data_IF_563628738482
#
_entry.id   IF_563628738482
#
_cell.length_a   1.000
_cell.length_b   1.000
_cell.length_c   1.000
_cell.angle_alpha   90.00
_cell.angle_beta   90.00
_cell.angle_gamma   90.00
#
_symmetry.space_group_name_H-M   'P 1'
#
loop_
_entity.id
_entity.type
_entity.pdbx_description
1 polymer ?
#
# COMPACT_ATOMS: atom_id res chain seq x y z
N UNK A 1 15.39 -51.36 -42.83
CA UNK A 1 15.60 -50.44 -43.57
C UNK A 1 14.79 -49.31 -43.05
N UNK A 2 14.78 -49.00 -42.06
CA UNK A 2 15.88 -47.46 -41.71
C UNK A 2 15.74 -46.46 -43.12
N UNK A 3 15.09 -45.32 -41.90
CA UNK A 3 15.68 -43.19 -42.37
C UNK A 3 15.53 -42.64 -41.05
N UNK A 4 15.93 -42.42 -39.90
CA UNK A 4 16.03 -41.31 -39.15
C UNK A 4 15.58 -40.28 -39.33
N UNK A 5 14.83 -38.85 -38.95
CA UNK A 5 14.33 -37.85 -39.43
C UNK A 5 14.75 -37.34 -38.41
N UNK A 6 16.23 -36.35 -38.37
CA UNK A 6 17.05 -35.94 -37.71
C UNK A 6 16.11 -34.51 -37.09
N UNK A 7 15.67 -34.45 -35.73
CA UNK A 7 15.35 -33.11 -35.09
C UNK A 7 16.62 -31.83 -35.34
N UNK A 8 16.12 -31.02 -35.91
CA UNK A 8 16.25 -29.83 -36.18
C UNK A 8 16.86 -29.25 -34.69
N UNK A 9 18.18 -28.24 -34.98
CA UNK A 9 18.40 -28.00 -33.81
C UNK A 9 17.96 -26.87 -33.72
N UNK A 10 17.09 -26.91 -32.27
CA UNK A 10 16.52 -25.39 -31.50
C UNK A 10 17.98 -24.85 -31.35
N UNK A 11 18.29 -23.45 -31.28
CA UNK A 11 19.41 -22.85 -30.80
C UNK A 11 19.28 -22.66 -29.56
N UNK A 12 20.25 -22.82 -28.71
CA UNK A 12 20.11 -22.67 -27.08
C UNK A 12 20.04 -21.05 -27.43
N UNK A 13 19.34 -20.79 -26.74
CA UNK A 13 19.65 -19.13 -26.37
C UNK A 13 20.17 -19.25 -24.91
N UNK A 14 21.54 -18.85 -25.05
CA UNK A 14 22.03 -19.27 -24.09
C UNK A 14 21.82 -17.79 -22.57
N UNK A 15 21.14 -18.82 -21.71
CA UNK A 15 21.11 -18.29 -20.33
C UNK A 15 21.78 -17.09 -20.15
N UNK A 16 22.50 -16.24 -19.89
CA UNK A 16 23.59 -15.21 -19.03
C UNK A 16 23.77 -15.82 -17.66
N UNK A 17 25.09 -16.01 -17.72
CA UNK A 17 25.35 -15.98 -16.25
C UNK A 17 24.64 -15.78 -15.03
N UNK A 18 24.35 -16.21 -13.70
CA UNK A 18 23.77 -15.65 -12.95
C UNK A 18 23.95 -14.77 -12.73
N UNK A 19 22.94 -13.25 -12.60
CA UNK A 19 23.43 -12.29 -12.65
C UNK A 19 23.48 -11.99 -11.50
N UNK A 20 24.72 -11.09 -11.25
CA UNK A 20 24.98 -10.90 -9.40
C UNK A 20 23.65 -10.25 -8.75
N UNK A 21 24.06 -10.89 -7.18
CA UNK A 21 22.78 -10.27 -6.93
C UNK A 21 22.98 -9.02 -6.73
N UNK A 22 21.50 -7.97 -6.70
CA UNK A 22 21.33 -6.41 -6.80
C UNK A 22 21.85 -5.78 -5.60
N UNK A 23 23.10 -5.06 -5.65
CA UNK A 23 23.55 -4.25 -5.26
C UNK A 23 23.43 -2.61 -5.15
N UNK A 24 24.32 -1.82 -4.34
CA UNK A 24 23.54 -0.60 -4.39
C UNK A 24 24.26 0.24 -5.94
N UNK A 25 25.45 -0.51 -6.40
CA UNK A 25 25.44 0.43 -7.86
C UNK A 25 24.88 -0.38 -9.16
N UNK A 26 23.48 -1.74 -8.79
CA UNK A 26 22.56 -1.96 -9.85
C UNK A 26 21.73 -0.31 -10.12
N UNK A 27 21.50 -0.13 -11.77
CA UNK A 27 20.77 0.75 -12.06
C UNK A 27 19.40 -0.23 -12.06
N UNK A 28 17.78 0.79 -11.84
CA UNK A 28 16.64 -0.01 -12.38
C UNK A 28 16.82 -1.03 -13.50
N UNK A 29 17.29 -0.72 -14.62
CA UNK A 29 17.00 -1.85 -15.46
C UNK A 29 17.72 -3.27 -15.38
N UNK A 30 19.04 -3.10 -14.77
CA UNK A 30 19.67 -4.34 -13.99
C UNK A 30 19.26 -4.99 -12.75
N UNK A 31 18.27 -3.76 -12.20
CA UNK A 31 17.31 -4.83 -11.06
C UNK A 31 16.03 -5.03 -11.81
N UNK A 32 15.57 -4.31 -12.55
CA UNK A 32 14.34 -5.26 -13.40
C UNK A 32 14.33 -6.59 -14.09
N UNK A 33 16.05 -6.67 -14.89
CA UNK A 33 16.67 -7.99 -14.97
C UNK A 33 16.45 -9.00 -14.39
N UNK A 34 16.66 -8.52 -13.01
CA UNK A 34 17.00 -9.48 -12.29
C UNK A 34 15.77 -10.01 -11.86
N UNK A 35 14.61 -9.29 -11.13
CA UNK A 35 13.15 -9.40 -11.05
C UNK A 35 12.69 -10.54 -11.85
N UNK A 36 12.67 -10.46 -13.47
CA UNK A 36 12.81 -11.04 -14.64
C UNK A 36 13.32 -12.69 -13.81
N UNK A 37 14.21 -12.95 -13.53
CA UNK A 37 14.76 -13.60 -13.42
C UNK A 37 14.39 -14.83 -12.36
N UNK A 38 13.44 -14.21 -11.24
CA UNK A 38 12.76 -14.47 -10.07
C UNK A 38 11.29 -14.83 -10.64
N UNK A 39 10.92 -14.49 -11.97
CA UNK A 39 9.34 -14.32 -11.91
C UNK A 39 8.53 -15.92 -11.90
N UNK A 40 7.42 -16.12 -11.40
CA UNK A 40 6.79 -17.11 -11.22
C UNK A 40 5.35 -16.95 -11.72
N UNK A 41 4.84 -17.77 -13.10
CA UNK A 41 3.76 -17.54 -13.13
C UNK A 41 2.55 -18.20 -12.39
N UNK A 42 2.68 -19.16 -11.71
CA UNK A 42 1.59 -19.69 -10.58
C UNK A 42 1.79 -18.50 -9.42
N UNK A 43 2.94 -17.78 -9.25
CA UNK A 43 2.27 -17.28 -8.44
C UNK A 43 1.41 -15.96 -8.75
N UNK A 44 1.90 -15.36 -9.94
CA UNK A 44 1.11 -14.47 -11.12
C UNK A 44 -0.19 -14.54 -11.05
N UNK A 45 -0.46 -16.44 -11.50
CA UNK A 45 -2.21 -16.46 -12.00
C UNK A 45 -2.42 -16.50 -10.35
N UNK A 46 -1.96 -16.57 -9.47
CA UNK A 46 -2.56 -16.58 -7.94
C UNK A 46 -2.88 -15.21 -7.40
N UNK A 47 -2.04 -14.54 -7.73
CA UNK A 47 -2.49 -12.73 -7.80
C UNK A 47 -3.99 -11.97 -7.80
N UNK A 48 -4.70 -12.56 -8.86
CA UNK A 48 -6.00 -12.24 -9.53
C UNK A 48 -6.93 -12.76 -8.29
N UNK A 49 -6.98 -13.16 -8.06
CA UNK A 49 -7.58 -13.97 -6.46
C UNK A 49 -8.13 -13.05 -5.41
N UNK A 50 -6.77 -12.44 -5.52
CA UNK A 50 -6.75 -10.98 -4.39
C UNK A 50 -7.11 -9.65 -5.22
N UNK A 51 -7.41 -9.81 -6.36
CA UNK A 51 -7.91 -7.99 -6.70
C UNK A 51 -6.72 -7.65 -7.28
N UNK A 52 -5.41 -8.38 -7.72
CA UNK A 52 -4.26 -7.39 -7.90
C UNK A 52 -4.38 -8.04 -9.84
N UNK A 53 -3.85 -6.31 -9.98
CA UNK A 53 -3.14 -6.37 -11.41
C UNK A 53 -2.01 -7.10 -12.26
N UNK A 54 -2.64 -8.09 -13.04
CA UNK A 54 -1.14 -9.11 -13.35
C UNK A 54 -0.29 -8.90 -15.01
N UNK A 55 -1.22 -7.73 -15.50
CA UNK A 55 -0.83 -7.59 -16.89
C UNK A 55 0.92 -7.06 -16.81
N UNK A 56 1.37 -6.83 -16.30
CA UNK A 56 2.41 -6.21 -15.86
C UNK A 56 3.18 -6.96 -14.42
N UNK A 57 3.18 -7.47 -14.32
CA UNK A 57 3.66 -8.92 -12.70
C UNK A 57 4.81 -9.92 -12.62
N UNK A 58 5.78 -9.39 -12.08
CA UNK A 58 6.42 -10.80 -12.34
C UNK A 58 6.02 -12.57 -11.44
N UNK A 59 5.00 -12.01 -10.29
CA UNK A 59 4.92 -13.09 -9.36
C UNK A 59 5.75 -13.24 -8.12
N UNK A 60 6.15 -12.08 -7.20
CA UNK A 60 7.02 -12.21 -6.93
C UNK A 60 6.53 -11.58 -5.56
N UNK A 61 6.76 -12.30 -4.46
CA UNK A 61 6.29 -12.42 -2.89
C UNK A 61 7.06 -11.30 -2.28
N UNK A 62 6.01 -10.22 -1.08
CA UNK A 62 6.92 -9.52 -0.98
C UNK A 62 7.87 -9.91 0.07
N UNK A 63 8.07 -11.01 0.26
CA UNK A 63 8.84 -11.52 1.43
C UNK A 63 10.27 -12.29 0.55
N UNK A 64 10.30 -11.92 -0.61
CA UNK A 64 11.49 -12.08 -1.78
C UNK A 64 11.90 -10.13 -1.69
N UNK A 65 11.36 -9.43 -2.11
CA UNK A 65 11.06 -8.44 -2.78
C UNK A 65 11.51 -7.20 -1.46
N UNK A 66 11.52 -7.67 -0.07
CA UNK A 66 11.80 -6.92 0.80
C UNK A 66 13.10 -7.32 1.13
N UNK A 67 14.06 -8.22 0.84
CA UNK A 67 15.39 -8.64 0.98
C UNK A 67 16.24 -7.11 0.16
N UNK A 68 15.93 -7.72 -1.16
CA UNK A 68 15.81 -7.08 -2.21
C UNK A 68 15.80 -5.80 -2.18
N UNK A 69 14.97 -4.95 -1.82
CA UNK A 69 15.03 -3.49 -1.71
C UNK A 69 16.37 -3.30 -0.54
N UNK A 70 16.36 -4.08 0.85
CA UNK A 70 17.38 -3.76 1.83
C UNK A 70 19.23 -3.89 1.24
N UNK A 71 19.03 -4.87 -0.06
CA UNK A 71 20.03 -5.10 -0.17
C UNK A 71 20.71 -3.87 -1.17
N UNK A 72 19.98 -3.42 -2.21
CA UNK A 72 19.94 -2.06 -3.52
C UNK A 72 20.34 -0.55 -2.33
N UNK A 73 19.24 -1.10 -1.35
CA UNK A 73 19.39 0.27 0.03
C UNK A 73 18.62 1.71 -1.26
N UNK A 74 18.65 3.03 -0.37
CA UNK A 74 17.79 3.96 -1.04
C UNK A 74 18.36 4.95 -1.93
N UNK A 75 17.55 4.58 -3.11
CA UNK A 75 18.49 5.96 -4.05
C UNK A 75 16.97 6.93 -4.57
N UNK A 76 16.86 7.95 -4.78
CA UNK A 76 15.80 8.67 -5.43
C UNK A 76 15.66 8.47 -6.90
N UNK A 77 16.71 8.44 -7.88
CA UNK A 77 16.83 8.53 -8.81
C UNK A 77 16.27 7.03 -9.86
N UNK A 78 17.32 5.82 -8.95
CA UNK A 78 16.83 4.59 -9.28
C UNK A 78 15.16 4.38 -8.81
N UNK A 79 14.71 4.53 -7.92
CA UNK A 79 13.22 4.90 -7.06
C UNK A 79 12.57 5.16 -8.28
N UNK A 80 12.72 6.36 -8.71
CA UNK A 80 12.24 7.04 -9.70
C UNK A 80 11.81 5.48 -11.32
N UNK A 81 13.01 5.47 -11.86
CA UNK A 81 13.14 5.08 -12.92
C UNK A 81 12.75 3.41 -12.78
N UNK A 82 12.41 2.64 -11.37
CA UNK A 82 11.73 1.64 -11.59
C UNK A 82 10.61 1.82 -11.30
N UNK A 83 9.85 3.11 -11.10
CA UNK A 83 8.40 3.09 -11.13
C UNK A 83 7.91 3.64 -12.03
N UNK A 84 8.64 3.91 -13.11
CA UNK A 84 8.46 4.09 -14.61
C UNK A 84 8.54 2.66 -15.16
N UNK A 85 9.48 1.84 -14.89
CA UNK A 85 9.07 0.36 -15.85
C UNK A 85 8.31 -0.16 -15.83
N UNK A 86 7.01 0.05 -14.99
CA UNK A 86 5.45 -0.11 -15.11
C UNK A 86 5.49 -1.46 -14.37
N UNK A 87 6.50 -2.77 -14.50
CA UNK A 87 6.75 -3.29 -13.83
C UNK A 87 5.87 -3.42 -12.44
N UNK A 88 5.39 -4.06 -11.73
CA UNK A 88 4.35 -4.53 -10.11
C UNK A 88 5.37 -4.53 -8.98
N UNK A 89 6.22 -5.53 -9.36
CA UNK A 89 6.88 -5.78 -8.39
C UNK A 89 8.41 -4.31 -8.25
N UNK A 90 8.56 -3.96 -9.47
CA UNK A 90 9.65 -2.85 -9.61
C UNK A 90 9.61 -1.30 -9.25
N UNK A 91 7.86 -1.31 -9.14
CA UNK A 91 7.16 -0.34 -8.45
C UNK A 91 7.17 -0.16 -6.68
N UNK A 92 7.08 -1.67 -6.69
CA UNK A 92 7.30 -2.09 -5.01
C UNK A 92 8.37 -1.65 -4.33
N UNK A 93 9.54 -1.90 -5.00
CA UNK A 93 11.25 -2.17 -4.83
C UNK A 93 11.29 -0.25 -5.04
N UNK A 94 10.66 0.15 -5.66
CA UNK A 94 10.66 1.65 -5.82
C UNK A 94 9.93 2.52 -4.56
N UNK A 95 8.91 1.61 -3.78
CA UNK A 95 8.40 2.54 -2.90
C UNK A 95 9.02 1.92 -1.49
N UNK A 96 9.66 1.03 -1.69
CA UNK A 96 10.85 0.68 -0.57
C UNK A 96 12.11 1.24 -0.26
N UNK A 97 12.67 1.80 -1.57
CA UNK A 97 14.12 2.71 -2.26
C UNK A 97 13.93 3.90 -2.03
N UNK A 98 12.60 4.82 -2.02
CA UNK A 98 13.01 6.54 -2.57
C UNK A 98 12.87 6.68 -1.43
N UNK A 99 13.65 7.92 -1.20
CA UNK A 99 14.29 8.52 -0.39
C UNK A 99 13.01 9.55 0.36
N UNK A 100 12.08 9.29 1.14
CA UNK A 100 10.78 10.36 1.46
C UNK A 100 10.93 11.83 1.42
N UNK A 101 12.50 12.37 1.79
CA UNK A 101 12.51 13.55 2.03
C UNK A 101 12.63 14.76 0.80
N UNK A 102 12.70 13.68 -0.37
CA UNK A 102 13.23 14.17 -1.83
C UNK A 102 11.29 14.40 -2.71
N UNK A 103 10.63 13.37 -2.39
CA UNK A 103 9.38 13.01 -2.94
C UNK A 103 8.38 13.87 -2.70
N UNK A 104 7.86 14.73 -3.63
CA UNK A 104 6.82 16.12 -3.78
C UNK A 104 5.02 15.18 -3.75
N UNK A 105 4.87 16.15 -3.29
CA UNK A 105 3.15 16.03 -3.56
C UNK A 105 2.59 15.63 -5.01
N UNK A 106 3.47 16.57 -6.30
CA UNK A 106 3.28 16.89 -7.53
C UNK A 106 3.70 15.04 -8.15
N UNK A 107 4.65 14.27 -7.40
CA UNK A 107 5.03 13.04 -7.84
C UNK A 107 4.28 12.12 -7.27
N UNK A 108 4.03 12.12 -6.15
CA UNK A 108 2.69 11.21 -5.45
C UNK A 108 1.62 11.23 -6.32
N UNK A 109 0.91 13.05 -6.69
CA UNK A 109 0.05 12.50 -7.75
C UNK A 109 0.35 11.90 -9.03
N UNK A 110 1.55 12.22 -9.82
CA UNK A 110 2.42 11.22 -11.08
C UNK A 110 1.97 9.93 -10.82
N UNK A 111 2.61 9.20 -9.60
CA UNK A 111 2.40 8.25 -8.72
C UNK A 111 0.92 7.30 -8.98
N UNK A 112 0.32 8.17 -8.53
CA UNK A 112 -1.66 8.22 -8.29
C UNK A 112 -2.04 7.55 -9.64
N UNK A 113 -1.57 8.51 -10.30
CA UNK A 113 -2.01 8.11 -12.16
C UNK A 113 -2.02 6.53 -12.57
N UNK A 114 -0.63 6.18 -12.02
CA UNK A 114 0.37 4.39 -12.18
C UNK A 114 -1.06 3.34 -11.64
N UNK A 115 -1.44 4.03 -10.51
CA UNK A 115 -2.35 2.60 -9.75
C UNK A 115 -3.32 2.28 -10.56
N UNK A 116 -2.90 0.67 -10.44
CA UNK A 116 -3.54 -0.31 -10.42
C UNK A 116 -3.87 -1.05 -10.07
N UNK A 117 -3.26 -1.41 -9.15
CA UNK A 117 -3.58 -2.47 -7.42
C UNK A 117 -3.59 -1.87 -6.36
N UNK A 118 -4.43 -2.18 -5.10
CA UNK A 118 -4.67 -1.71 -4.06
C UNK A 118 -3.16 -1.80 -3.14
N UNK A 119 -2.62 -2.93 -3.40
CA UNK A 119 -1.12 -3.21 -2.20
C UNK A 119 -0.29 -2.19 -3.00
N UNK A 120 -0.37 -1.56 -4.22
CA UNK A 120 0.82 -0.36 -4.85
C UNK A 120 0.35 0.42 -4.04
N UNK A 121 -0.54 0.71 -4.18
CA UNK A 121 -1.25 1.93 -3.58
C UNK A 121 -1.26 1.77 -2.38
N UNK A 122 -1.00 0.91 -0.95
CA UNK A 122 -0.85 0.91 0.28
C UNK A 122 0.71 1.39 0.35
N UNK A 123 1.09 0.59 -0.22
CA UNK A 123 2.84 0.70 0.01
C UNK A 123 3.34 2.15 -0.67
N UNK A 124 2.73 3.01 -1.44
CA UNK A 124 2.75 4.09 -2.03
C UNK A 124 2.33 5.20 -0.96
N UNK A 125 1.25 4.60 -0.44
CA UNK A 125 0.66 5.47 0.85
C UNK A 125 1.33 5.78 1.64
N UNK A 126 1.81 4.78 2.11
CA UNK A 126 2.84 4.14 3.99
C UNK A 126 4.19 5.41 3.19
N UNK A 127 5.08 5.27 2.12
CA UNK A 127 5.76 6.47 1.55
C UNK A 127 5.55 7.93 1.86
N UNK A 128 4.25 8.01 1.35
CA UNK A 128 3.65 9.91 1.28
C UNK A 128 3.41 9.85 2.86
N UNK A 129 3.24 9.53 3.56
CA UNK A 129 3.31 9.24 5.44
C UNK A 129 4.64 9.47 5.68
N UNK A 130 5.50 8.63 5.50
CA UNK A 130 7.05 9.08 5.53
C UNK A 130 7.60 9.81 5.69
N UNK A 131 7.15 10.54 4.00
CA UNK A 131 7.17 11.95 3.43
C UNK A 131 7.01 13.16 4.08
N UNK A 132 6.14 12.98 4.57
CA UNK A 132 4.90 14.09 5.72
C UNK A 132 4.25 14.79 4.76
N UNK A 133 3.67 14.44 3.43
CA UNK A 133 3.10 14.37 2.45
C UNK A 133 1.33 14.40 3.64
N UNK A 134 0.89 13.83 4.12
CA UNK A 134 -0.10 13.55 4.99
C UNK A 134 -1.31 14.60 4.76
N UNK A 135 -0.58 15.73 4.95
CA UNK A 135 -1.61 17.09 5.84
C UNK A 135 -2.13 17.22 4.33
N UNK A 136 -1.65 17.14 3.29
CA UNK A 136 -1.57 17.95 1.67
C UNK A 136 -2.32 16.75 0.82
N UNK A 137 -2.15 15.78 0.66
CA UNK A 137 -2.14 14.76 0.15
C UNK A 137 -3.42 13.54 0.31
N UNK A 138 -3.61 13.93 1.56
CA UNK A 138 -5.36 12.96 2.44
C UNK A 138 -6.33 13.77 1.56
N UNK A 139 -6.63 14.59 1.95
CA UNK A 139 -8.12 15.93 1.34
C UNK A 139 -7.78 15.54 0.03
N UNK A 140 -6.91 15.92 -0.99
CA UNK A 140 -6.61 15.78 -2.56
C UNK A 140 -7.08 13.96 -2.80
N UNK A 141 -6.34 13.16 -2.41
CA UNK A 141 -6.67 11.94 -2.63
C UNK A 141 -8.32 11.23 -2.08
N UNK A 142 -8.50 11.44 -0.81
CA UNK A 142 -10.17 11.58 -0.78
C UNK A 142 -10.88 11.62 -1.46
N UNK A 143 -10.94 12.92 -2.09
CA UNK A 143 -11.80 13.85 -3.13
C UNK A 143 -11.80 13.33 -4.33
N UNK A 144 -10.44 13.09 -4.97
CA UNK A 144 -10.64 11.91 -5.80
C UNK A 144 -11.55 10.84 -6.73
N UNK A 145 -12.37 10.87 -7.72
CA UNK A 145 -13.13 9.79 -8.50
C UNK A 145 -12.13 9.00 -8.33
N UNK A 146 -11.23 8.27 -8.76
CA UNK A 146 -10.44 7.40 -9.46
C UNK A 146 -10.36 6.24 -8.14
N UNK A 147 -10.43 5.00 -8.27
CA UNK A 147 -10.49 4.20 -6.85
C UNK A 147 -9.66 3.79 -6.50
N UNK A 148 -8.18 3.89 -7.13
CA UNK A 148 -7.04 3.58 -6.25
C UNK A 148 -6.15 4.88 -5.54
N UNK A 149 -6.72 6.40 -6.13
CA UNK A 149 -6.70 7.08 -5.96
C UNK A 149 -7.09 7.75 -5.01
N UNK A 150 -8.26 7.51 -4.70
CA UNK A 150 -9.22 7.32 -2.69
C UNK A 150 -9.10 6.99 -2.21
N UNK A 151 -8.61 5.13 -2.78
CA UNK A 151 -7.96 4.26 -1.63
C UNK A 151 -6.79 4.73 -0.99
N UNK A 152 -6.09 5.48 -1.44
CA UNK A 152 -4.88 6.02 -1.26
C UNK A 152 -4.83 7.18 -0.41
N UNK A 153 -6.02 7.96 -0.38
CA UNK A 153 -6.24 8.93 1.11
C UNK A 153 -6.55 8.20 2.55
N UNK A 154 -7.86 7.58 2.43
CA UNK A 154 -7.72 6.57 3.18
C UNK A 154 -6.84 5.56 3.81
N UNK A 155 -5.82 5.40 3.46
CA UNK A 155 -4.63 4.19 3.37
C UNK A 155 -3.55 5.26 4.17
N UNK A 156 -3.55 6.44 3.41
CA UNK A 156 -2.64 7.40 4.17
C UNK A 156 -3.18 7.61 5.75
N UNK A 157 -4.45 7.96 5.61
CA UNK A 157 -5.36 7.85 7.08
C UNK A 157 -4.35 7.04 8.15
N UNK A 158 -4.77 5.65 7.60
CA UNK A 158 -4.66 4.52 8.29
C UNK A 158 -3.33 4.27 8.91
N UNK A 159 -2.50 4.51 8.15
CA UNK A 159 -0.83 4.88 8.34
C UNK A 159 -0.36 5.60 8.72
N UNK A 160 -1.25 7.04 8.63
CA UNK A 160 -0.64 8.07 9.63
C UNK A 160 -1.11 7.89 11.32
N UNK A 161 -1.86 6.96 11.14
CA UNK A 161 -2.17 6.89 12.40
C UNK A 161 -1.57 5.66 13.34
N UNK A 162 -1.04 4.78 12.59
CA UNK A 162 -0.05 3.70 12.83
C UNK A 162 1.60 4.40 12.93
N UNK A 163 1.92 4.95 12.37
CA UNK A 163 3.66 5.68 11.61
C UNK A 163 3.92 6.50 12.67
N UNK A 164 2.69 8.24 12.74
CA UNK A 164 3.10 9.21 13.09
C UNK A 164 3.26 9.14 14.58
N UNK A 165 3.65 9.04 15.71
CA UNK A 165 3.62 8.45 16.86
C UNK A 165 3.17 9.86 17.49
N UNK A 166 3.81 10.88 17.18
CA UNK A 166 4.30 12.36 17.63
C UNK A 166 2.99 13.37 17.01
N UNK A 167 2.28 12.57 15.80
CA UNK A 167 1.60 13.81 15.56
C UNK A 167 0.10 14.09 16.27
N UNK A 168 -0.43 15.33 16.58
CA UNK A 168 -1.24 15.68 17.44
C UNK A 168 -2.44 14.81 16.87
N UNK A 169 -3.47 14.20 18.27
CA UNK A 169 -4.91 13.93 17.83
C UNK A 169 -5.66 14.75 17.01
N UNK A 170 -5.54 15.76 17.20
CA UNK A 170 -6.20 17.02 16.23
C UNK A 170 -6.42 16.53 14.77
N UNK A 171 -5.00 16.52 14.46
CA UNK A 171 -5.03 16.62 12.80
C UNK A 171 -6.13 14.56 12.71
N UNK A 172 -5.97 13.76 13.06
CA UNK A 172 -6.81 12.51 12.37
C UNK A 172 -8.11 12.87 13.33
N UNK A 173 -8.41 13.95 14.55
CA UNK A 173 -9.70 14.12 14.30
C UNK A 173 -10.88 15.08 13.44
N UNK A 174 -9.39 16.10 12.55
CA UNK A 174 -10.21 16.73 11.30
C UNK A 174 -10.44 15.89 9.99
N UNK A 175 -9.81 14.27 10.12
CA UNK A 175 -9.88 13.74 9.20
C UNK A 175 -11.11 12.96 9.28
N UNK A 176 -12.01 12.48 10.01
CA UNK A 176 -12.94 11.82 10.46
C UNK A 176 -13.74 12.30 9.83
N UNK A 177 -14.70 13.48 8.79
CA UNK A 177 -15.28 13.98 8.35
C UNK A 177 -15.15 13.44 6.95
N UNK A 178 -13.72 13.14 6.42
CA UNK A 178 -13.77 12.51 5.08
C UNK A 178 -14.41 11.27 5.18
N UNK A 179 -13.59 10.49 5.97
CA UNK A 179 -14.30 9.22 6.09
C UNK A 179 -15.77 9.04 6.48
N UNK A 180 -17.02 10.21 7.39
CA UNK A 180 -18.23 9.76 7.10
C UNK A 180 -18.32 10.09 5.60
N UNK A 181 -18.11 10.90 4.98
CA UNK A 181 -18.41 11.32 3.94
C UNK A 181 -18.55 10.04 2.73
N UNK A 182 -17.35 9.56 2.75
CA UNK A 182 -17.37 8.75 1.76
C UNK A 182 -17.45 7.22 2.15
N UNK A 183 -18.13 6.71 3.36
CA UNK A 183 -18.04 5.78 3.95
C UNK A 183 -19.13 5.11 3.26
N UNK A 184 -20.00 5.77 2.16
CA UNK A 184 -20.73 5.03 1.08
C UNK A 184 -20.50 4.85 -0.12
N UNK A 185 -19.01 4.44 -0.28
CA UNK A 185 -18.74 4.17 -1.45
C UNK A 185 -18.63 2.87 -1.58
N UNK A 186 -19.27 2.37 -2.50
CA UNK A 186 -19.63 1.10 -2.60
C UNK A 186 -18.32 0.22 -3.37
N UNK A 187 -17.39 1.10 -4.15
CA UNK A 187 -16.14 0.06 -4.46
C UNK A 187 -15.45 -0.34 -3.76
N UNK A 188 -15.22 -2.26 -3.39
CA UNK A 188 -14.81 -2.62 -2.13
C UNK A 188 -13.51 -2.00 -2.47
N UNK A 189 -12.47 -1.97 -2.26
CA UNK A 189 -10.86 -1.71 -2.26
C UNK A 189 -11.25 0.04 -1.81
N UNK A 190 -11.81 0.53 -1.86
CA UNK A 190 -12.32 2.22 -1.37
C UNK A 190 -13.15 1.67 0.27
N UNK A 191 -14.14 1.03 0.00
CA UNK A 191 -14.76 0.87 0.92
C UNK A 191 -14.35 -0.05 2.91
N UNK A 192 -13.29 -0.45 1.93
CA UNK A 192 -11.96 -1.47 2.96
C UNK A 192 -11.53 -0.54 3.58
N UNK A 193 -10.29 0.72 2.51
CA UNK A 193 -9.65 1.88 2.83
C UNK A 193 -10.17 2.34 4.11
N UNK A 194 -11.85 2.91 3.97
CA UNK A 194 -12.47 3.79 4.76
C UNK A 194 -12.54 3.59 6.15
N UNK A 195 -12.91 2.06 5.69
CA UNK A 195 -13.19 0.77 7.14
C UNK A 195 -11.49 0.94 8.07
N UNK A 196 -10.51 0.93 7.31
CA UNK A 196 -9.30 0.93 7.50
C UNK A 196 -9.07 1.91 8.39
N UNK A 197 -9.20 3.18 7.50
CA UNK A 197 -8.67 4.45 8.47
C UNK A 197 -9.64 4.85 9.84
N UNK A 198 -11.28 4.42 9.67
CA UNK A 198 -11.82 4.57 11.15
C UNK A 198 -11.30 3.93 11.58
N UNK A 199 -11.01 3.00 11.45
CA UNK A 199 -10.48 1.57 12.80
C UNK A 199 -8.65 2.00 13.35
N UNK A 200 -7.97 2.43 12.98
CA UNK A 200 -6.77 2.80 13.26
C UNK A 200 -6.96 4.11 13.71
N UNK A 201 -7.69 5.21 13.25
CA UNK A 201 -7.77 6.10 13.95
C UNK A 201 -8.13 5.70 15.34
N UNK A 202 -9.72 5.33 15.45
CA UNK A 202 -9.96 5.12 16.72
C UNK A 202 -9.11 3.90 17.89
N UNK A 203 -8.58 3.77 17.20
CA UNK A 203 -7.41 2.42 18.13
C UNK A 203 -6.02 3.13 18.04
N UNK A 204 -5.55 4.71 18.56
CA UNK A 204 -4.34 5.31 18.02
C UNK A 204 -4.28 5.65 19.78
N UNK A 205 -5.60 6.70 20.44
CA UNK A 205 -5.81 6.83 21.48
C UNK A 205 -6.98 6.93 22.15
N UNK A 206 -6.85 7.40 23.26
CA UNK A 206 -8.43 7.12 23.94
C UNK A 206 -9.04 8.70 23.56
N UNK A 207 -8.54 9.82 23.11
CA UNK A 207 -8.73 10.86 22.84
C UNK A 207 -9.58 10.60 21.84
N UNK A 208 -9.22 9.74 20.47
CA UNK A 208 -9.64 9.96 19.11
C UNK A 208 -10.59 8.18 19.18
N UNK A 209 -10.60 7.49 20.52
CA UNK A 209 -11.56 6.41 20.41
C UNK A 209 -12.85 6.98 20.32
N UNK A 210 -13.15 7.56 21.05
CA UNK A 210 -14.42 8.16 21.57
C UNK A 210 -15.12 8.44 20.53
N UNK A 211 -14.74 9.68 19.39
CA UNK A 211 -15.23 10.06 18.26
C UNK A 211 -15.61 9.22 17.39
N UNK A 212 -14.14 8.34 17.38
CA UNK A 212 -14.40 7.23 15.93
C UNK A 212 -15.39 6.17 16.40
N UNK A 213 -15.72 5.60 17.71
CA UNK A 213 -16.18 4.63 17.81
C UNK A 213 -18.21 5.54 17.89
N UNK A 214 -18.06 6.41 18.21
CA UNK A 214 -19.42 7.26 18.01
C UNK A 214 -19.93 7.32 16.55
N UNK A 215 -18.46 7.72 15.79
CA UNK A 215 -19.06 7.64 14.06
C UNK A 215 -19.32 6.16 13.97
N UNK A 216 -18.50 5.14 14.25
CA UNK A 216 -18.73 3.85 13.63
C UNK A 216 -20.07 3.54 14.42
N UNK A 217 -20.59 3.65 15.17
CA UNK A 217 -22.19 3.76 15.66
C UNK A 217 -23.31 3.92 14.88
N UNK A 218 -22.78 5.31 14.41
CA UNK A 218 -23.87 5.94 13.50
C UNK A 218 -23.79 5.45 12.28
N UNK A 219 -22.77 4.70 11.30
CA UNK A 219 -22.53 4.18 10.00
C UNK A 219 -23.55 2.93 10.44
N UNK A 220 -23.07 2.32 11.51
CA UNK A 220 -23.68 1.37 11.67
C UNK A 220 -25.27 1.10 12.10
N UNK A 221 -25.62 2.15 12.28
CA UNK A 221 -27.36 2.24 12.09
C UNK A 221 -27.93 2.77 10.70
N UNK A 222 -27.24 3.26 9.91
CA UNK A 222 -28.19 4.09 8.77
C UNK A 222 -28.34 2.62 7.70
N UNK A 223 -29.56 3.51 6.81
CA UNK A 223 -30.04 2.49 5.87
C UNK A 223 -29.29 2.68 5.01
N UNK A 224 -28.30 2.53 4.29
CA UNK A 224 -26.84 2.64 3.71
C UNK A 224 -26.32 1.42 3.79
N UNK A 225 -25.97 0.51 2.68
CA UNK A 225 -25.31 -0.88 2.63
C UNK A 225 -23.88 -0.66 3.13
N UNK A 226 -23.34 0.25 2.48
CA UNK A 226 -21.83 0.84 2.38
C UNK A 226 -21.34 1.23 3.85
N UNK A 227 -22.19 1.99 4.08
CA UNK A 227 -21.88 2.96 5.48
C UNK A 227 -22.09 1.96 6.59
N UNK A 228 -23.48 1.05 6.46
CA UNK A 228 -23.33 0.34 7.42
C UNK A 228 -22.31 -1.05 7.72
N UNK A 229 -21.76 -1.76 6.82
CA UNK A 229 -20.70 -2.37 6.67
C UNK A 229 -19.40 -1.62 7.27
N UNK A 230 -18.93 -0.81 7.21
CA UNK A 230 -17.95 0.31 7.89
C UNK A 230 -18.30 0.60 8.73
N UNK A 231 -19.11 0.69 9.58
CA UNK A 231 -19.61 1.42 10.76
C UNK A 231 -19.57 -0.44 11.37
N UNK A 232 -19.69 -1.47 11.51
CA UNK A 232 -20.07 -2.43 11.79
C UNK A 232 -18.41 -3.05 11.97
N UNK A 233 -18.12 -2.90 10.74
CA UNK A 233 -16.57 -3.61 10.60
C UNK A 233 -15.23 -2.86 11.63
N UNK A 234 -15.76 -1.62 11.65
CA UNK A 234 -14.97 -0.90 12.86
C UNK A 234 -15.80 -1.03 14.46
N UNK A 235 -16.93 -0.92 14.53
CA UNK A 235 -17.34 -1.49 15.57
C UNK A 235 -16.46 -2.74 16.19
N UNK A 236 -16.63 -4.05 15.43
CA UNK A 236 -16.03 -5.31 16.04
C UNK A 236 -14.38 -4.80 16.84
N UNK A 237 -13.93 -3.97 15.76
CA UNK A 237 -12.72 -3.77 16.38
C UNK A 237 -12.22 -2.82 17.63
N UNK A 238 -13.14 -2.15 17.73
CA UNK A 238 -12.95 -0.70 18.51
C UNK A 238 -13.61 -0.69 20.11
N UNK A 239 -14.88 -2.05 19.83
CA UNK A 239 -15.13 -2.43 20.79
C UNK A 239 -14.47 -3.81 21.60
N UNK A 240 -13.39 -4.25 20.69
CA UNK A 240 -12.76 -5.70 21.48
C UNK A 240 -12.06 -5.61 22.62
N UNK A 241 -12.11 -6.18 23.60
CA UNK A 241 -11.77 -6.06 24.87
C UNK A 241 -10.16 -6.07 24.65
N UNK A 242 -9.71 -6.47 23.83
CA UNK A 242 -7.85 -6.29 23.37
C UNK A 242 -7.83 -4.67 22.72
N UNK A 243 -8.75 -4.24 22.21
CA UNK A 243 -8.50 -2.58 21.75
C UNK A 243 -8.26 -1.71 22.82
N UNK A 244 -9.47 -2.18 23.66
CA UNK A 244 -9.34 -1.49 25.22
C UNK A 244 -8.50 -1.24 26.09
N UNK A 245 -8.11 -2.74 26.62
CA UNK A 245 -7.40 -2.59 27.15
C UNK A 245 -5.81 -2.11 26.78
N UNK A 246 -5.49 -2.39 25.28
CA UNK A 246 -4.35 -1.71 24.68
C UNK A 246 -4.32 -0.21 25.18
N UNK A 247 -5.54 0.57 24.47
CA UNK A 247 -5.83 1.65 24.84
C UNK A 247 -5.55 2.41 26.26
N UNK A 248 -5.84 1.76 27.19
CA UNK A 248 -6.00 2.09 28.47
C UNK A 248 -4.27 1.95 28.96
N UNK A 249 -4.00 0.96 28.49
CA UNK A 249 -2.13 0.25 29.11
C UNK A 249 -1.28 1.95 28.26
N UNK A 250 -1.77 2.10 27.02
CA UNK A 250 -1.11 3.54 26.60
C UNK A 250 -1.68 4.99 27.12
N UNK A 251 -2.41 4.85 27.64
CA UNK A 251 -2.95 6.08 28.31
C UNK A 251 -2.34 6.56 29.92
N UNK A 252 -1.74 4.95 30.63
CA UNK A 252 -1.18 5.10 31.62
C UNK A 252 0.26 5.03 31.82
N UNK A 253 1.10 4.78 30.45
CA UNK A 253 2.36 5.35 30.00
C UNK A 253 2.91 6.63 29.92
N UNK A 254 3.92 7.25 31.22
CA UNK A 254 4.21 8.58 31.42
C UNK A 254 4.57 9.26 29.85
N UNK A 255 4.18 10.17 29.48
CA UNK A 255 4.61 11.24 28.34
C UNK A 255 5.82 11.23 28.75
N UNK A 256 6.81 10.70 27.78
CA UNK A 256 8.51 10.33 27.95
C UNK A 256 8.48 12.49 26.85
#
# INVERSE_FOLDING_TARGET
MGHLVAAGAAGKIAVPAAAAAPSPACDAAAVVAHLETLASADNRAGMARFGIATDAAFGIPNAVLRPLGRAIGRDQARALALWQSGWREARLLACFTAEPKKLTAAQAHEWADDFASWEVVDHAADLFVEAGLAGELVPDFADDGREFARRAGFAMIAWAAVHLKNEPDETFLAWLPLIERHADDERNFVRKAVSWALRQTGKRSLFLHEPALALAQRLAGVDDRARRWVGRDALRELTAQKTLDRLQAKAQRPTR
#
